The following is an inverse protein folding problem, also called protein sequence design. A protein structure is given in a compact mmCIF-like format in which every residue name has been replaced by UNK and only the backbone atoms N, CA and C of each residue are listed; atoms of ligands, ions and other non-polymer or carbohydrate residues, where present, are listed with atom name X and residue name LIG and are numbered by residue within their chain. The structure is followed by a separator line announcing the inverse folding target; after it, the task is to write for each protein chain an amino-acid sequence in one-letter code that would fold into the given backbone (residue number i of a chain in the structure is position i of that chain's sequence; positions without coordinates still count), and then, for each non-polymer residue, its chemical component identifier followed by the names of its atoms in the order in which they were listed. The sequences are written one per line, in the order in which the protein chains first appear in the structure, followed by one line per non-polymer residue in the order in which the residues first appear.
data_IF_979247649727
#
_entry.id   IF_979247649727
#
_cell.length_a   1.000
_cell.length_b   1.000
_cell.length_c   1.000
_cell.angle_alpha   90.00
_cell.angle_beta   90.00
_cell.angle_gamma   90.00
#
_symmetry.space_group_name_H-M   'P 1'
#
loop_
_entity.id
_entity.type
_entity.pdbx_description
1 polymer ?
#
# COMPACT_ATOMS: atom_id res chain seq x y z
N UNK A 1 2.03 -18.01 17.99
CA UNK A 1 2.50 -16.86 18.59
C UNK A 1 2.45 -15.40 17.91
N UNK A 2 2.48 -14.67 19.24
CA UNK A 2 2.47 -13.07 19.18
C UNK A 2 3.66 -12.12 19.55
N UNK A 3 4.24 -11.44 18.42
CA UNK A 3 5.47 -10.67 18.54
C UNK A 3 5.15 -9.05 18.45
N UNK A 4 5.61 -8.61 19.82
CA UNK A 4 5.49 -6.91 18.85
C UNK A 4 6.73 -6.96 18.86
N UNK A 5 6.88 -5.70 17.54
CA UNK A 5 7.93 -4.88 16.92
C UNK A 5 9.18 -6.13 16.90
N UNK A 6 9.22 -7.03 16.75
CA UNK A 6 10.23 -8.06 17.36
C UNK A 6 11.40 -7.90 16.14
N UNK A 7 11.42 -7.03 15.18
CA UNK A 7 12.57 -6.51 14.23
C UNK A 7 13.34 -4.85 15.26
N UNK A 8 12.45 -4.46 15.67
CA UNK A 8 13.08 -3.42 16.03
C UNK A 8 14.72 -2.72 16.90
N UNK A 9 15.12 -1.98 16.48
CA UNK A 9 16.51 -2.00 16.56
C UNK A 9 17.60 -2.80 16.02
N UNK A 10 16.88 -4.39 15.40
CA UNK A 10 18.23 -4.42 14.01
C UNK A 10 18.44 -3.99 12.91
N UNK A 11 19.60 -4.41 12.65
CA UNK A 11 20.10 -4.21 11.57
C UNK A 11 19.05 -4.78 10.29
N UNK A 12 19.49 -4.26 8.76
CA UNK A 12 18.96 -4.53 7.57
C UNK A 12 19.16 -6.68 7.87
N UNK A 13 20.41 -6.66 7.80
CA UNK A 13 20.74 -8.15 7.81
C UNK A 13 20.32 -9.29 8.54
N UNK A 14 20.51 -8.67 10.05
CA UNK A 14 19.33 -9.59 11.10
C UNK A 14 17.93 -9.09 10.99
N UNK A 15 17.16 -8.34 10.65
CA UNK A 15 16.04 -8.83 10.17
C UNK A 15 15.83 -9.44 8.84
N UNK A 16 16.56 -9.78 7.72
CA UNK A 16 16.57 -10.62 6.51
C UNK A 16 16.39 -11.90 7.42
N UNK A 17 17.35 -12.06 8.41
CA UNK A 17 17.69 -13.56 8.74
C UNK A 17 16.38 -13.86 10.05
N UNK A 18 15.99 -12.90 10.50
CA UNK A 18 14.85 -13.20 11.69
C UNK A 18 13.48 -13.45 10.73
N UNK A 19 13.02 -12.66 9.75
CA UNK A 19 12.17 -13.07 8.83
C UNK A 19 12.44 -14.49 7.85
N UNK A 20 13.66 -14.94 7.73
CA UNK A 20 14.18 -16.10 7.38
C UNK A 20 13.86 -17.61 8.03
N UNK A 21 14.26 -17.30 9.21
CA UNK A 21 13.58 -18.20 10.81
C UNK A 21 12.21 -18.22 10.99
N UNK A 22 11.71 -17.21 10.56
CA UNK A 22 10.36 -17.26 10.98
C UNK A 22 9.57 -17.92 10.03
N UNK A 23 10.05 -18.03 8.67
CA UNK A 23 9.40 -18.42 7.49
C UNK A 23 9.40 -20.19 7.49
N UNK A 24 10.73 -20.45 8.23
CA UNK A 24 11.03 -21.93 8.17
C UNK A 24 10.28 -22.56 9.51
N UNK A 25 10.34 -21.51 10.49
CA UNK A 25 9.80 -22.19 11.87
C UNK A 25 8.31 -22.39 11.16
N UNK A 26 7.19 -21.39 10.52
CA UNK A 26 6.20 -21.65 10.17
C UNK A 26 6.09 -22.65 8.73
N UNK A 27 6.74 -22.88 8.05
CA UNK A 27 6.68 -23.93 7.12
C UNK A 27 6.94 -25.35 7.94
N UNK A 28 7.41 -25.31 8.67
CA UNK A 28 8.05 -26.76 9.76
C UNK A 28 6.54 -27.14 10.38
N UNK A 29 6.22 -26.56 11.27
CA UNK A 29 5.29 -26.32 12.11
C UNK A 29 3.62 -25.87 11.89
N UNK A 30 3.49 -25.16 11.01
CA UNK A 30 2.30 -24.91 10.47
C UNK A 30 1.28 -23.81 11.90
N UNK A 31 2.31 -23.30 12.63
CA UNK A 31 1.95 -22.40 13.45
C UNK A 31 1.47 -20.55 12.97
N UNK A 32 0.28 -20.12 13.56
CA UNK A 32 0.04 -18.92 13.50
C UNK A 32 1.01 -17.49 13.93
N UNK A 33 1.43 -16.83 12.97
CA UNK A 33 2.07 -15.81 14.01
C UNK A 33 1.66 -14.81 13.81
N UNK A 34 1.18 -13.64 14.94
CA UNK A 34 0.87 -12.12 14.98
C UNK A 34 1.84 -11.16 15.08
N UNK A 35 2.24 -10.18 13.98
CA UNK A 35 3.46 -9.28 14.05
C UNK A 35 2.72 -7.91 14.05
N UNK A 36 3.13 -6.98 15.22
CA UNK A 36 3.05 -5.97 15.67
C UNK A 36 4.29 -5.01 14.42
N UNK A 37 4.40 -4.69 13.57
CA UNK A 37 5.34 -3.69 13.09
C UNK A 37 5.21 -2.41 12.37
N UNK A 38 5.65 -1.61 12.74
CA UNK A 38 5.68 -0.18 11.95
C UNK A 38 6.97 -0.43 10.61
N UNK A 39 7.88 -1.38 10.38
CA UNK A 39 8.55 -1.43 9.17
C UNK A 39 7.97 -2.88 8.42
N UNK A 40 7.33 -1.99 7.50
CA UNK A 40 6.33 -2.38 6.78
C UNK A 40 6.89 -3.26 5.29
N UNK A 41 7.96 -2.84 5.31
CA UNK A 41 8.55 -2.88 3.85
C UNK A 41 9.14 -4.34 3.59
N UNK A 42 9.95 -4.62 4.61
CA UNK A 42 10.87 -6.00 4.84
C UNK A 42 9.42 -7.34 4.79
N UNK A 43 8.56 -6.59 6.30
CA UNK A 43 7.76 -7.95 6.20
C UNK A 43 6.23 -8.11 5.16
N UNK A 44 6.48 -6.81 4.31
CA UNK A 44 5.56 -6.91 3.09
C UNK A 44 5.43 -8.49 2.42
N UNK A 45 6.47 -9.03 2.07
CA UNK A 45 7.01 -10.44 1.50
C UNK A 45 6.73 -11.77 2.49
N UNK A 46 6.27 -11.54 3.50
CA UNK A 46 6.35 -12.48 4.34
C UNK A 46 4.76 -12.70 4.92
N UNK A 47 3.87 -11.41 5.22
CA UNK A 47 2.89 -11.42 5.63
C UNK A 47 1.89 -12.30 4.46
N UNK A 48 0.82 -13.22 5.01
CA UNK A 48 -0.23 -13.42 4.18
C UNK A 48 -1.38 -12.56 4.53
N UNK A 49 -2.03 -12.02 5.46
CA UNK A 49 -2.94 -11.21 5.80
C UNK A 49 -1.96 -9.70 6.67
N UNK A 50 -2.99 -9.20 6.64
CA UNK A 50 -2.64 -7.37 7.07
C UNK A 50 -3.83 -7.22 7.52
N UNK A 51 -3.46 -6.45 9.28
CA UNK A 51 -4.92 -5.92 9.98
C UNK A 51 -4.03 -4.70 10.24
N UNK A 52 -4.65 -3.53 9.40
CA UNK A 52 -4.40 -1.97 10.13
C UNK A 52 -4.96 -1.62 10.72
N UNK A 53 -4.82 -0.98 11.85
CA UNK A 53 -4.97 -0.51 12.70
C UNK A 53 -4.93 1.20 12.64
N UNK A 54 -5.98 2.14 13.24
CA UNK A 54 -5.87 3.51 12.96
C UNK A 54 -6.84 4.31 14.15
N UNK A 55 -6.27 4.17 14.75
CA UNK A 55 -6.98 5.50 16.23
C UNK A 55 -7.40 5.00 17.03
N UNK A 56 -6.85 4.12 17.02
CA UNK A 56 -7.22 2.46 18.05
C UNK A 56 -8.54 1.33 18.21
N UNK A 57 -8.50 1.48 16.26
CA UNK A 57 -9.52 0.98 15.79
C UNK A 57 -8.96 0.10 14.68
N UNK A 58 -9.69 -1.43 14.40
CA UNK A 58 -9.16 -2.14 13.27
C UNK A 58 -9.70 -1.32 12.19
N UNK A 59 -8.92 -0.54 10.96
CA UNK A 59 -9.96 0.14 10.09
C UNK A 59 -10.31 -1.04 8.89
N UNK A 60 -9.12 -1.76 8.76
CA UNK A 60 -9.06 -3.21 7.48
C UNK A 60 -8.35 -4.17 7.93
N UNK A 61 -8.84 -5.40 7.57
CA UNK A 61 -8.47 -6.59 7.33
C UNK A 61 -8.56 -7.48 6.32
N UNK A 62 -7.45 -7.99 5.96
CA UNK A 62 -7.29 -8.18 3.90
C UNK A 62 -5.89 -9.49 3.63
N UNK A 63 -6.22 -10.08 3.27
CA UNK A 63 -5.10 -10.81 2.89
C UNK A 63 -4.09 -9.39 1.55
N UNK A 64 -3.19 -10.02 1.70
CA UNK A 64 -2.18 -9.19 1.73
C UNK A 64 -1.86 -8.93 0.10
N UNK A 65 -1.88 -9.63 -0.76
CA UNK A 65 -1.80 -9.24 -2.02
C UNK A 65 -3.22 -8.61 -2.66
N UNK A 66 -4.79 -9.15 -1.87
CA UNK A 66 -5.45 -8.50 -2.40
C UNK A 66 -5.74 -6.63 -1.84
N UNK A 67 -5.01 -6.61 -0.73
CA UNK A 67 -4.92 -5.32 -0.14
C UNK A 67 -4.09 -4.45 -1.00
N UNK A 68 -3.18 -4.81 -1.14
CA UNK A 68 -2.10 -4.08 -2.03
C UNK A 68 -2.56 -3.87 -3.51
N UNK A 69 -3.12 -4.97 -3.90
CA UNK A 69 -3.81 -5.25 -5.32
C UNK A 69 -4.83 -3.84 -6.06
N UNK A 70 -5.38 -3.32 -4.36
CA UNK A 70 -6.75 -2.59 -4.72
C UNK A 70 -5.91 -1.24 -4.68
N UNK A 71 -4.70 -1.13 -4.77
CA UNK A 71 -4.36 0.55 -4.84
C UNK A 71 -3.95 0.57 -6.63
N UNK A 72 -3.36 1.89 -6.77
CA UNK A 72 -2.88 2.20 -7.93
C UNK A 72 -1.74 3.62 -7.61
N UNK A 73 -1.12 3.55 -8.48
CA UNK A 73 -0.45 4.92 -8.52
C UNK A 73 -0.23 5.65 -9.89
N UNK A 74 -0.98 6.45 -10.29
CA UNK A 74 -1.37 7.79 -11.66
C UNK A 74 0.07 8.50 -11.97
N UNK A 75 0.43 8.70 -13.23
CA UNK A 75 1.20 10.01 -12.55
C UNK A 75 1.13 10.73 -14.73
N UNK A 76 0.67 11.71 -14.69
CA UNK A 76 0.45 11.99 -16.03
C UNK A 76 0.35 13.76 -15.86
N UNK A 77 0.07 14.48 -17.14
CA UNK A 77 0.02 15.72 -17.46
C UNK A 77 -1.46 16.16 -16.16
N UNK A 78 -0.88 17.28 -15.76
CA UNK A 78 -1.98 17.73 -14.65
C UNK A 78 -3.35 17.62 -15.46
N UNK A 79 -3.68 18.01 -16.14
CA UNK A 79 -5.31 17.85 -16.65
C UNK A 79 -5.99 16.06 -17.09
N UNK A 80 -4.93 15.51 -17.62
CA UNK A 80 -5.12 13.96 -17.90
C UNK A 80 -5.33 13.58 -16.23
N UNK A 81 -4.61 13.49 -15.44
CA UNK A 81 -4.98 12.70 -14.32
C UNK A 81 -5.91 13.31 -13.95
N UNK A 82 -6.30 14.63 -13.96
CA UNK A 82 -7.46 15.13 -13.04
C UNK A 82 -8.69 15.02 -13.46
N UNK A 83 -8.64 14.66 -15.35
CA UNK A 83 -9.93 13.75 -15.92
C UNK A 83 -10.04 12.50 -15.07
N UNK A 84 -8.99 11.35 -15.27
CA UNK A 84 -9.33 10.27 -14.78
C UNK A 84 -9.50 10.15 -13.23
N UNK A 85 -9.63 10.95 -12.38
CA UNK A 85 -9.16 11.02 -11.44
C UNK A 85 -11.47 11.33 -11.39
N UNK A 86 -11.73 12.28 -12.13
CA UNK A 86 -12.95 12.88 -12.05
C UNK A 86 -14.44 11.62 -12.72
N UNK A 87 -13.32 10.79 -13.40
CA UNK A 87 -13.90 9.67 -14.42
C UNK A 87 -14.16 8.56 -12.95
N UNK A 88 -13.27 8.45 -12.01
CA UNK A 88 -13.01 7.11 -11.30
C UNK A 88 -13.90 7.69 -9.82
N UNK A 89 -14.33 8.47 -9.61
CA UNK A 89 -14.78 9.78 -8.76
C UNK A 89 -13.86 9.78 -7.67
N UNK A 90 -14.09 11.00 -6.78
CA UNK A 90 -13.27 11.80 -5.96
C UNK A 90 -12.65 10.91 -4.68
N UNK A 91 -13.80 10.23 -4.21
CA UNK A 91 -13.49 9.18 -3.26
C UNK A 91 -12.49 8.02 -3.05
N UNK A 92 -12.16 7.88 -4.60
CA UNK A 92 -11.36 7.27 -4.73
C UNK A 92 -9.51 7.39 -4.75
N UNK A 93 -9.83 8.89 -4.81
CA UNK A 93 -8.46 9.76 -4.24
C UNK A 93 -8.23 9.60 -2.96
N UNK A 94 -7.10 9.33 -2.88
CA UNK A 94 -6.27 8.95 -1.81
C UNK A 94 -5.23 10.05 -1.37
N UNK A 95 -4.52 10.49 -2.37
CA UNK A 95 -3.27 11.63 -2.31
C UNK A 95 -2.96 12.13 -3.72
N UNK A 96 -2.98 13.21 -3.85
CA UNK A 96 -2.22 13.98 -4.99
C UNK A 96 -0.98 14.62 -4.57
N UNK A 97 0.17 14.74 -5.71
CA UNK A 97 0.97 15.34 -5.20
C UNK A 97 1.34 15.98 -6.90
N UNK A 98 2.49 16.94 -6.60
CA UNK A 98 2.46 17.99 -8.22
C UNK A 98 3.85 17.89 -8.21
N UNK A 99 4.47 17.32 -9.23
CA UNK A 99 5.91 17.57 -10.02
C UNK A 99 5.89 18.26 -11.31
N UNK A 100 6.28 19.75 -10.78
CA UNK A 100 6.56 20.72 -12.07
C UNK A 100 5.07 20.74 -12.66
N UNK A 101 5.01 20.31 -13.65
CA UNK A 101 3.89 20.03 -14.62
C UNK A 101 2.96 18.96 -14.84
N UNK A 102 3.45 18.04 -14.05
CA UNK A 102 2.85 16.16 -14.07
C UNK A 102 2.28 16.73 -12.75
N UNK A 103 1.14 15.53 -12.57
CA UNK A 103 0.27 15.34 -11.18
C UNK A 103 0.57 13.57 -11.29
N UNK A 104 1.07 13.31 -9.98
CA UNK A 104 0.93 12.05 -9.44
C UNK A 104 -0.67 12.07 -8.47
N UNK A 105 -0.88 10.71 -8.94
CA UNK A 105 -2.15 10.35 -8.02
C UNK A 105 -2.18 8.82 -7.41
N UNK A 106 -2.40 8.71 -6.18
CA UNK A 106 -2.72 7.28 -5.70
C UNK A 106 -3.86 7.35 -5.19
N UNK A 107 -4.68 6.41 -6.06
CA UNK A 107 -5.83 5.53 -6.38
C UNK A 107 -6.48 4.48 -5.29
N UNK A 108 -7.25 4.36 -4.99
CA UNK A 108 -8.29 2.58 -4.31
C UNK A 108 -8.73 2.12 -5.52
N UNK A 109 -8.13 2.14 -6.39
CA UNK A 109 -8.55 1.56 -7.67
C UNK A 109 -7.46 0.30 -8.06
N UNK A 110 -7.92 -1.05 -8.23
CA UNK A 110 -7.04 -2.02 -8.69
C UNK A 110 -5.97 -1.29 -10.01
N UNK A 111 -4.84 -1.81 -10.29
CA UNK A 111 -4.42 -0.84 -11.55
C UNK A 111 -4.83 -1.54 -12.78
N UNK A 112 -5.39 -2.51 -12.98
CA UNK A 112 -6.30 -2.92 -14.48
C UNK A 112 -7.49 -2.25 -14.77
N UNK A 113 -7.95 -1.55 -13.48
CA UNK A 113 -9.17 -0.59 -13.51
C UNK A 113 -9.16 0.90 -13.76
N UNK A 114 -7.62 1.21 -12.80
CA UNK A 114 -7.05 2.20 -13.60
C UNK A 114 -6.54 2.60 -14.89
N UNK A 115 -5.73 1.68 -15.57
CA UNK A 115 -5.91 1.46 -16.88
C UNK A 115 -6.72 1.56 -17.69
N UNK A 116 -7.94 0.79 -17.43
CA UNK A 116 -9.03 0.70 -18.48
C UNK A 116 -9.68 2.20 -18.21
N UNK A 117 -9.37 2.79 -17.26
CA UNK A 117 -10.10 4.45 -17.15
C UNK A 117 -9.00 5.07 -18.31
N UNK A 118 -7.44 5.26 -17.78
CA UNK A 118 -6.95 6.40 -18.59
C UNK A 118 -6.63 5.80 -19.87
N UNK A 119 -7.36 5.00 -20.72
CA UNK A 119 -7.68 5.17 -21.90
C UNK A 119 -7.73 6.05 -22.49
N UNK A 120 -6.93 6.32 -23.72
CA UNK A 120 -6.82 7.72 -24.72
C UNK A 120 -6.20 9.15 -23.90
N UNK A 121 -5.48 8.57 -23.02
CA UNK A 121 -4.93 10.13 -22.14
C UNK A 121 -3.28 9.47 -21.98
N UNK A 122 -2.43 10.41 -21.64
CA UNK A 122 -1.03 10.26 -21.60
C UNK A 122 -0.99 10.07 -19.86
N UNK A 123 -1.02 8.84 -19.38
CA UNK A 123 -1.08 8.56 -18.00
C UNK A 123 -0.41 7.17 -17.64
N UNK A 124 0.77 7.38 -17.08
CA UNK A 124 1.23 5.81 -16.48
C UNK A 124 0.53 5.38 -15.52
N UNK A 125 -0.18 4.54 -15.39
CA UNK A 125 -0.51 3.36 -14.46
C UNK A 125 0.72 2.79 -13.48
N UNK A 126 0.92 2.39 -12.50
CA UNK A 126 1.59 1.48 -11.66
C UNK A 126 1.23 1.25 -10.41
N UNK A 127 1.66 0.26 -9.99
CA UNK A 127 1.00 -0.78 -8.49
C UNK A 127 1.94 0.09 -7.69
N UNK A 128 1.67 0.16 -6.18
CA UNK A 128 1.84 0.16 -5.24
C UNK A 128 2.71 -0.64 -4.37
N UNK A 129 3.21 -0.87 -3.71
CA UNK A 129 3.98 -1.80 -2.40
C UNK A 129 3.16 -1.33 -1.30
N UNK A 130 2.97 -2.62 -0.31
CA UNK A 130 2.64 -2.38 1.27
C UNK A 130 2.42 -1.11 1.89
N UNK A 131 4.03 -0.85 1.84
CA UNK A 131 4.21 0.29 2.60
C UNK A 131 3.41 1.51 2.08
N UNK A 132 3.63 1.76 1.02
CA UNK A 132 2.88 3.07 -0.16
C UNK A 132 1.86 3.11 0.20
N UNK A 133 0.86 1.60 0.21
CA UNK A 133 -0.79 1.32 0.22
C UNK A 133 -1.06 1.59 1.84
N UNK A 134 -0.32 1.26 2.56
CA UNK A 134 -0.52 1.66 4.23
C UNK A 134 -0.31 3.42 4.22
N UNK A 135 0.53 3.73 3.55
CA UNK A 135 0.70 5.39 3.69
C UNK A 135 -0.30 5.75 3.18
N UNK A 136 -0.90 5.61 2.29
CA UNK A 136 -2.00 6.58 1.54
C UNK A 136 -3.43 6.03 2.20
N UNK A 137 -3.24 4.81 3.03
CA UNK A 137 -4.21 4.78 3.76
C UNK A 137 -4.67 5.48 5.04
N UNK A 138 -3.62 5.29 5.76
CA UNK A 138 -3.26 6.15 7.08
C UNK A 138 -2.87 7.67 7.07
N UNK A 139 -2.64 8.24 5.95
CA UNK A 139 -2.38 9.40 6.04
C UNK A 139 -3.80 10.46 5.63
N UNK A 140 -3.74 11.25 6.14
CA UNK A 140 -5.14 12.25 6.42
C UNK A 140 -4.85 12.70 5.10
N UNK A 141 -6.38 12.79 4.22
CA UNK A 141 -6.95 13.28 3.49
C UNK A 141 -5.65 15.13 3.27
N UNK A 142 -5.09 14.97 3.14
CA UNK A 142 -4.78 16.38 2.72
C UNK A 142 -5.85 17.01 0.91
N UNK A 143 -6.67 18.02 1.48
CA UNK A 143 -8.01 18.48 1.01
C UNK A 143 -6.93 18.62 -0.37
N UNK A 144 -7.37 17.72 -1.37
CA UNK A 144 -6.72 17.67 -2.97
C UNK A 144 -7.48 18.67 -3.32
N UNK A 145 -7.53 20.10 -3.48
CA UNK A 145 -8.44 20.93 -4.58
C UNK A 145 -8.88 20.29 -5.78
N UNK A 146 -9.81 19.56 -5.95
CA UNK A 146 -10.10 19.04 -7.86
C UNK A 146 -10.57 20.66 -7.74
#
# INVERSE_FOLDING_TARGET
TILDEPVAGLDVVAREDFYKLLLEDYTETGRTFIISTHIIEEAANVFEKVIIMKEGAIAEVAETESFVGSFSFVTGKDEDVAALCARLGASKVLHTEHFGRQTGAALRVPPRQAQAAAEGRDVDVSPVNLQKAFVYLAGEKEDAPC
#
